data_IF_859606461215
#
_entry.id   IF_859606461215
#
_cell.length_a   1.000
_cell.length_b   1.000
_cell.length_c   1.000
_cell.angle_alpha   90.00
_cell.angle_beta   90.00
_cell.angle_gamma   90.00
#
_symmetry.space_group_name_H-M   'P 1'
#
loop_
_entity.id
_entity.type
_entity.pdbx_description
1 polymer ?
#
# COMPACT_ATOMS: atom_id res chain seq x y z
N UNK A 1 -16.29 -30.04 16.20
CA UNK A 1 -16.67 -29.12 15.30
C UNK A 1 -15.19 -29.15 14.53
N UNK A 2 -15.93 -28.27 13.30
CA UNK A 2 -14.65 -28.39 12.30
C UNK A 2 -13.76 -26.93 12.21
N UNK A 3 -15.03 -26.43 13.29
CA UNK A 3 -14.16 -25.00 12.71
C UNK A 3 -12.78 -24.41 13.71
N UNK A 4 -11.97 -23.38 13.37
CA UNK A 4 -10.78 -23.28 14.08
C UNK A 4 -11.49 -22.42 14.81
N UNK A 5 -10.93 -21.93 16.38
CA UNK A 5 -11.26 -20.99 17.33
C UNK A 5 -10.75 -19.43 17.04
N UNK A 6 -11.92 -18.49 17.22
CA UNK A 6 -11.58 -17.26 16.82
C UNK A 6 -10.47 -16.67 17.63
N UNK A 7 -9.72 -16.97 18.85
CA UNK A 7 -8.65 -16.84 19.43
C UNK A 7 -7.57 -17.03 18.50
N UNK A 8 -7.67 -17.92 17.83
CA UNK A 8 -6.34 -18.93 17.17
C UNK A 8 -6.31 -17.75 15.54
N UNK A 9 -7.40 -17.35 15.09
CA UNK A 9 -7.73 -16.72 13.65
C UNK A 9 -7.15 -15.53 14.18
N UNK A 10 -8.02 -14.61 15.36
CA UNK A 10 -6.75 -13.15 15.90
C UNK A 10 -5.84 -13.30 15.64
N UNK A 11 -5.03 -14.10 16.07
CA UNK A 11 -3.25 -14.66 16.56
C UNK A 11 -3.11 -14.06 15.47
N UNK A 12 -3.45 -15.23 14.45
CA UNK A 12 -2.78 -15.53 13.25
C UNK A 12 -2.85 -14.28 12.25
N UNK A 13 -4.05 -13.88 11.90
CA UNK A 13 -4.36 -12.16 11.57
C UNK A 13 -3.13 -11.11 11.97
N UNK A 14 -3.43 -11.33 13.13
CA UNK A 14 -2.19 -10.33 14.05
C UNK A 14 -0.62 -10.69 13.33
N UNK A 15 -0.38 -11.73 13.06
CA UNK A 15 0.74 -12.26 12.61
C UNK A 15 0.98 -11.51 11.52
N UNK A 16 0.31 -11.80 10.31
CA UNK A 16 0.04 -11.81 8.77
C UNK A 16 0.28 -10.46 8.72
N UNK A 17 -0.54 -9.41 9.24
CA UNK A 17 -0.51 -7.97 9.40
C UNK A 17 0.94 -7.57 9.77
N UNK A 18 1.35 -7.93 10.48
CA UNK A 18 2.70 -7.43 11.11
C UNK A 18 4.14 -8.06 9.81
N UNK A 19 4.06 -9.14 9.39
CA UNK A 19 4.68 -9.91 8.34
C UNK A 19 4.36 -8.88 6.61
N UNK A 20 3.52 -8.90 6.64
CA UNK A 20 2.65 -8.01 5.32
C UNK A 20 3.56 -6.57 5.54
N UNK A 21 3.09 -5.89 6.97
CA UNK A 21 4.03 -4.36 7.04
C UNK A 21 5.70 -4.63 6.66
N UNK A 22 6.48 -5.35 7.47
CA UNK A 22 7.99 -5.77 7.13
C UNK A 22 7.84 -5.94 5.59
N UNK A 23 6.89 -6.53 5.27
CA UNK A 23 7.35 -7.24 3.57
C UNK A 23 7.12 -5.87 2.50
N UNK A 24 6.20 -4.80 2.73
CA UNK A 24 5.79 -3.49 2.29
C UNK A 24 6.77 -3.05 2.65
N UNK A 25 7.34 -2.63 3.56
CA UNK A 25 8.35 -1.38 3.70
C UNK A 25 9.63 -1.83 3.07
N UNK A 26 9.89 -3.17 2.95
CA UNK A 26 10.93 -3.94 2.17
C UNK A 26 10.79 -3.89 0.70
N UNK A 27 9.89 -4.02 0.15
CA UNK A 27 9.65 -3.39 -0.94
C UNK A 27 9.49 -2.19 -1.55
N UNK A 28 8.95 -0.85 -0.97
CA UNK A 28 9.34 0.38 -0.86
C UNK A 28 10.60 0.61 -0.75
N UNK A 29 11.57 0.31 0.18
CA UNK A 29 12.82 0.65 0.20
C UNK A 29 13.43 -0.18 -1.25
N UNK A 30 13.42 -1.37 -1.64
CA UNK A 30 13.89 -1.58 -3.00
C UNK A 30 13.68 -0.51 -4.01
N UNK A 31 12.38 -0.04 -4.01
CA UNK A 31 12.04 1.34 -5.16
C UNK A 31 12.14 2.00 -4.57
N UNK A 32 13.05 2.91 -3.59
CA UNK A 32 13.55 3.97 -3.25
C UNK A 32 14.00 4.80 -4.74
N UNK A 33 13.81 6.09 -5.09
CA UNK A 33 13.94 7.00 -6.57
C UNK A 33 13.70 6.29 -7.70
N UNK A 34 12.73 5.20 -7.48
CA UNK A 34 11.99 4.51 -8.98
C UNK A 34 10.84 5.51 -9.18
N UNK A 35 10.87 5.76 -11.00
CA UNK A 35 9.54 6.98 -11.08
C UNK A 35 8.43 5.82 -11.18
N UNK A 36 6.96 5.95 -11.44
CA UNK A 36 5.93 4.83 -11.46
C UNK A 36 4.70 5.75 -11.30
N UNK A 37 3.61 4.83 -12.39
CA UNK A 37 2.69 5.02 -12.63
C UNK A 37 1.44 5.38 -11.32
N UNK A 38 0.82 6.45 -11.06
CA UNK A 38 0.11 6.59 -9.49
C UNK A 38 -1.62 6.90 -10.23
N UNK A 39 -2.05 6.68 -9.70
CA UNK A 39 -3.80 7.04 -9.74
C UNK A 39 -4.16 7.96 -8.42
N UNK A 40 -4.47 9.00 -8.85
CA UNK A 40 -5.29 9.62 -8.09
C UNK A 40 -7.02 9.14 -7.52
N UNK A 41 -6.45 8.38 -6.07
CA UNK A 41 -7.62 7.22 -5.90
C UNK A 41 -8.73 8.25 -5.27
N UNK A 42 -8.01 9.75 -4.55
CA UNK A 42 -8.88 10.35 -3.81
C UNK A 42 -8.34 11.77 -3.64
N UNK A 43 -8.56 13.02 -2.90
CA UNK A 43 -8.45 13.94 -2.95
C UNK A 43 -6.97 14.26 -2.08
N UNK A 44 -5.25 14.24 -3.07
CA UNK A 44 -4.36 14.45 -1.92
C UNK A 44 -3.78 13.01 -2.13
N UNK A 45 -4.49 12.04 -1.98
CA UNK A 45 -3.53 10.67 -2.38
C UNK A 45 -3.53 10.40 -3.78
N UNK A 46 -2.51 9.50 -3.93
CA UNK A 46 -2.39 8.50 -5.16
C UNK A 46 -1.88 7.13 -4.87
N UNK A 47 -2.08 6.23 -5.80
CA UNK A 47 -1.83 4.75 -5.66
C UNK A 47 -0.95 4.52 -6.91
N UNK A 48 0.31 3.73 -6.37
CA UNK A 48 1.41 3.54 -7.49
C UNK A 48 0.66 2.26 -7.66
N UNK A 49 1.48 1.75 -9.06
CA UNK A 49 1.51 0.47 -9.78
C UNK A 49 2.04 -0.51 -8.89
N UNK A 50 2.84 -0.31 -8.23
CA UNK A 50 3.34 -0.88 -7.14
C UNK A 50 2.28 -0.82 -5.85
N UNK A 51 1.15 -0.63 -5.66
CA UNK A 51 0.52 -0.48 -4.62
C UNK A 51 0.97 0.21 -3.49
N UNK A 52 1.90 1.18 -3.50
CA UNK A 52 2.37 2.19 -2.41
C UNK A 52 1.13 3.46 -2.72
N UNK A 53 0.78 3.60 -1.18
CA UNK A 53 0.48 4.77 -1.34
C UNK A 53 1.22 6.78 -0.87
N UNK A 54 0.88 7.18 -2.00
CA UNK A 54 1.75 8.75 -1.82
C UNK A 54 0.66 9.94 -1.49
N UNK A 55 1.68 11.01 -1.18
CA UNK A 55 0.75 11.95 -1.87
C UNK A 55 0.65 12.23 -3.29
N UNK A 56 -0.77 12.71 -3.65
CA UNK A 56 -0.81 13.27 -5.02
C UNK A 56 -0.19 14.94 -5.30
N UNK A 57 0.46 14.98 -6.01
CA UNK A 57 0.96 16.28 -6.55
C UNK A 57 -0.19 17.44 -6.17
N UNK A 58 0.32 18.48 -5.77
CA UNK A 58 -0.80 19.77 -5.44
C UNK A 58 -1.53 19.66 -6.91
N UNK A 59 -2.81 20.07 -6.87
CA UNK A 59 -3.85 20.64 -7.82
C UNK A 59 -4.39 19.14 -8.72
N UNK A 60 -3.48 17.87 -8.80
CA UNK A 60 -4.18 16.68 -9.01
C UNK A 60 -5.22 16.33 -8.72
N UNK A 61 -6.29 16.20 -9.79
CA UNK A 61 -7.66 15.85 -10.17
C UNK A 61 -7.65 13.99 -9.83
N UNK A 62 -9.12 13.61 -8.76
CA UNK A 62 -9.26 12.21 -8.74
C UNK A 62 -9.60 11.77 -10.50
N UNK A 63 -9.10 10.15 -10.28
CA UNK A 63 -9.01 9.52 -11.34
C UNK A 63 -7.51 10.20 -12.53
N UNK A 64 -6.95 10.79 -12.29
CA UNK A 64 -5.68 11.45 -12.96
C UNK A 64 -4.69 10.42 -12.54
N UNK A 65 -3.96 10.17 -14.09
CA UNK A 65 -2.48 9.46 -13.74
C UNK A 65 -1.69 10.26 -13.46
N UNK A 66 -0.86 10.69 -12.85
CA UNK A 66 0.32 11.42 -11.95
C UNK A 66 1.90 10.32 -11.83
N UNK A 67 2.55 11.15 -12.40
CA UNK A 67 4.32 10.53 -12.47
C UNK A 67 5.04 11.16 -11.19
N UNK A 68 5.27 10.39 -10.11
CA UNK A 68 5.73 10.63 -8.85
C UNK A 68 7.03 9.58 -8.83
N UNK A 69 7.83 9.82 -7.73
CA UNK A 69 9.12 9.38 -7.39
C UNK A 69 8.82 8.74 -5.63
N UNK A 70 8.99 6.84 -6.03
CA UNK A 70 8.97 6.56 -4.40
C UNK A 70 9.98 6.60 -3.62
#
# INVERSE_FOLDING_TARGET
>A
ADQVDEAVKADRARRLRALAAELSAADRAERAGAREWALVEVPGEAMTESYHGVSAPEGSQVGQLVRVTL
#
